data_IF_232422751634
#
_entry.id   IF_232422751634
#
_cell.length_a   1.000
_cell.length_b   1.000
_cell.length_c   1.000
_cell.angle_alpha   90.00
_cell.angle_beta   90.00
_cell.angle_gamma   90.00
#
_symmetry.space_group_name_H-M   'P 1'
#
loop_
_entity.id
_entity.type
_entity.pdbx_description
1 polymer ?
#
# COMPACT_ATOMS: atom_id res chain seq x y z
N UNK A 1 -1.45 -28.42 -28.64
CA UNK A 1 -1.38 -26.89 -27.86
C UNK A 1 -2.46 -26.50 -28.49
N UNK A 2 -2.06 -25.47 -29.44
CA UNK A 2 -3.02 -24.55 -30.04
C UNK A 2 -4.60 -24.42 -29.99
N UNK A 3 -5.34 -25.94 -30.27
CA UNK A 3 -6.73 -25.65 -30.22
C UNK A 3 -7.18 -26.19 -28.37
N UNK A 4 -6.16 -26.25 -27.54
CA UNK A 4 -6.55 -26.29 -25.61
C UNK A 4 -6.67 -24.81 -25.17
N UNK A 5 -6.12 -23.83 -26.02
CA UNK A 5 -5.74 -22.03 -25.99
C UNK A 5 -7.46 -21.79 -26.33
N UNK A 6 -7.73 -21.92 -27.57
CA UNK A 6 -9.00 -21.66 -28.15
C UNK A 6 -10.35 -21.81 -27.07
N UNK A 7 -10.05 -22.75 -26.39
CA UNK A 7 -11.75 -23.27 -25.77
C UNK A 7 -11.51 -22.88 -24.48
N UNK A 8 -10.16 -22.52 -23.57
CA UNK A 8 -10.41 -21.86 -22.38
C UNK A 8 -10.78 -20.12 -23.00
N UNK A 9 -10.49 -19.41 -23.80
CA UNK A 9 -10.86 -18.21 -24.37
C UNK A 9 -12.08 -17.58 -24.46
N UNK A 10 -13.00 -18.50 -25.05
CA UNK A 10 -14.20 -18.44 -24.80
C UNK A 10 -15.27 -18.31 -23.73
N UNK A 11 -14.71 -19.00 -22.72
CA UNK A 11 -15.27 -18.93 -21.48
C UNK A 11 -14.88 -17.41 -20.44
N UNK A 12 -13.96 -16.76 -20.77
CA UNK A 12 -13.05 -16.12 -19.87
C UNK A 12 -13.72 -14.56 -19.60
N UNK A 13 -14.46 -14.24 -20.71
CA UNK A 13 -15.47 -13.19 -21.01
C UNK A 13 -16.87 -13.53 -20.15
N UNK A 14 -17.03 -14.52 -19.65
CA UNK A 14 -18.14 -15.15 -18.55
C UNK A 14 -17.58 -14.71 -17.24
N UNK A 15 -16.32 -14.80 -16.81
CA UNK A 15 -16.28 -14.18 -15.90
C UNK A 15 -15.82 -13.23 -15.62
N UNK A 16 -15.40 -12.41 -16.35
CA UNK A 16 -14.96 -10.95 -16.52
C UNK A 16 -15.78 -10.00 -17.02
N UNK A 17 -17.02 -9.88 -16.18
CA UNK A 17 -18.21 -9.24 -16.69
C UNK A 17 -18.01 -7.75 -16.03
N UNK A 18 -18.11 -7.64 -14.58
CA UNK A 18 -18.49 -6.74 -13.36
C UNK A 18 -16.89 -6.15 -13.07
N UNK A 19 -16.53 -4.75 -13.85
CA UNK A 19 -15.18 -4.49 -12.69
C UNK A 19 -15.76 -3.88 -11.47
N UNK A 20 -15.01 -4.20 -10.58
CA UNK A 20 -14.86 -3.51 -9.21
C UNK A 20 -15.01 -2.01 -9.52
N UNK A 21 -15.33 -1.36 -8.25
CA UNK A 21 -15.22 0.18 -8.99
C UNK A 21 -14.43 0.36 -7.64
N UNK A 22 -13.53 1.49 -7.81
CA UNK A 22 -13.12 2.21 -6.63
C UNK A 22 -14.19 3.25 -6.20
N UNK A 23 -13.82 2.92 -4.41
CA UNK A 23 -14.93 3.96 -3.39
C UNK A 23 -14.06 5.13 -3.95
N UNK A 24 -14.73 6.45 -3.89
CA UNK A 24 -14.40 7.64 -3.74
C UNK A 24 -14.93 8.83 -2.49
N UNK A 25 -13.97 9.02 -1.35
CA UNK A 25 -14.34 9.26 -0.15
C UNK A 25 -14.42 10.71 -0.38
N UNK A 26 -14.34 11.25 -1.23
CA UNK A 26 -14.93 13.27 -1.41
C UNK A 26 -16.77 13.51 -1.82
N UNK A 27 -17.21 12.17 -2.04
CA UNK A 27 -18.55 12.00 -2.62
C UNK A 27 -19.12 11.53 -1.15
N UNK A 28 -18.79 11.29 0.15
CA UNK A 28 -19.48 11.02 0.64
C UNK A 28 -19.11 11.48 2.32
N UNK A 29 -19.90 12.11 3.06
CA UNK A 29 -19.59 12.56 4.54
C UNK A 29 -20.31 11.76 5.46
N UNK A 30 -18.69 11.25 6.44
CA UNK A 30 -18.71 9.71 7.51
C UNK A 30 -18.94 10.37 8.54
N UNK A 31 -18.44 11.62 8.90
CA UNK A 31 -18.46 12.38 10.10
C UNK A 31 -19.82 11.72 10.97
N UNK A 32 -20.69 12.18 10.77
CA UNK A 32 -22.23 11.78 11.54
C UNK A 32 -21.96 10.29 12.11
N UNK A 33 -21.71 9.37 11.25
CA UNK A 33 -21.36 7.93 11.42
C UNK A 33 -20.97 7.60 12.74
N UNK A 34 -19.49 8.04 11.79
CA UNK A 34 -18.24 8.05 13.02
C UNK A 34 -18.53 8.28 14.87
N UNK A 35 -18.90 9.99 14.86
CA UNK A 35 -19.24 10.45 15.57
C UNK A 35 -20.72 9.39 16.46
N UNK A 36 -21.46 8.90 15.72
CA UNK A 36 -22.53 7.98 16.24
C UNK A 36 -21.69 7.17 16.86
N UNK A 37 -20.99 6.14 15.97
CA UNK A 37 -20.31 4.98 16.67
C UNK A 37 -19.14 4.90 17.84
N UNK A 38 -18.57 6.66 18.21
CA UNK A 38 -17.95 6.63 19.64
C UNK A 38 -18.87 6.39 20.45
N UNK A 39 -20.35 6.59 20.53
CA UNK A 39 -21.28 6.52 21.51
C UNK A 39 -21.48 4.80 22.01
N UNK A 40 -20.98 4.14 20.74
CA UNK A 40 -21.36 2.83 20.73
C UNK A 40 -20.31 1.97 21.51
N UNK A 41 -20.36 0.65 21.23
CA UNK A 41 -18.87 -0.45 22.41
C UNK A 41 -18.53 -1.17 20.77
N UNK A 42 -17.40 -2.11 21.36
CA UNK A 42 -16.84 -2.59 20.55
C UNK A 42 -15.69 -1.98 19.51
N UNK A 43 -16.40 -2.95 18.33
CA UNK A 43 -15.31 -2.11 17.09
C UNK A 43 -15.69 -0.34 16.38
N UNK A 44 -16.79 -0.62 16.80
CA UNK A 44 -17.40 0.36 16.23
C UNK A 44 -17.21 1.58 17.13
N UNK A 45 -16.28 1.67 18.20
CA UNK A 45 -16.04 2.95 19.22
C UNK A 45 -14.56 2.57 18.57
N UNK A 46 -13.81 1.22 18.70
CA UNK A 46 -12.47 1.16 18.28
C UNK A 46 -12.44 1.83 16.67
N UNK A 47 -13.14 2.08 15.58
CA UNK A 47 -13.18 2.85 14.52
C UNK A 47 -13.03 4.32 14.63
N UNK A 48 -14.48 4.81 15.59
CA UNK A 48 -13.95 6.06 15.93
C UNK A 48 -12.94 6.45 16.78
N UNK A 49 -12.01 6.16 17.82
CA UNK A 49 -11.14 6.26 18.31
C UNK A 49 -10.02 6.60 17.09
N UNK A 50 -9.89 5.40 16.42
CA UNK A 50 -8.43 5.38 15.34
C UNK A 50 -9.03 6.52 14.54
N UNK A 51 -9.75 7.14 14.29
CA UNK A 51 -10.36 8.39 13.44
C UNK A 51 -10.39 9.37 13.98
N UNK A 52 -10.32 9.46 15.26
CA UNK A 52 -10.27 10.64 16.25
C UNK A 52 -8.64 10.63 16.14
N UNK A 53 -7.72 10.03 16.48
CA UNK A 53 -6.36 9.80 16.43
C UNK A 53 -5.77 9.88 14.77
N UNK A 54 -6.46 9.81 13.82
CA UNK A 54 -5.74 10.03 12.76
C UNK A 54 -6.45 11.73 11.98
N UNK A 55 -7.05 12.16 12.91
CA UNK A 55 -7.60 13.56 12.72
C UNK A 55 -6.52 14.23 13.57
N UNK A 56 -6.20 13.80 14.70
CA UNK A 56 -5.30 14.34 15.40
C UNK A 56 -3.79 14.54 14.89
N UNK A 57 -3.45 13.00 14.12
CA UNK A 57 -2.10 13.20 13.26
C UNK A 57 -2.28 14.70 12.24
N UNK A 58 -3.42 14.40 12.02
CA UNK A 58 -3.33 15.83 10.71
C UNK A 58 -3.39 17.16 10.65
N UNK A 59 -3.76 17.35 11.84
CA UNK A 59 -3.74 18.43 12.82
C UNK A 59 -1.97 19.22 13.45
N UNK A 60 -1.50 17.81 13.61
CA UNK A 60 -0.14 18.28 14.11
C UNK A 60 1.07 18.46 13.05
N UNK A 61 1.14 19.61 13.03
CA UNK A 61 2.14 19.85 11.85
C UNK A 61 3.55 19.41 11.61
N UNK A 62 4.05 18.91 13.26
CA UNK A 62 5.33 18.08 13.10
C UNK A 62 5.27 16.97 12.78
N UNK A 63 4.01 16.19 13.06
CA UNK A 63 3.71 14.58 12.40
C UNK A 63 4.30 14.39 10.94
N UNK A 64 5.15 13.35 10.99
CA UNK A 64 5.20 12.81 9.70
C UNK A 64 4.45 11.30 9.42
N UNK A 65 3.43 11.47 8.91
CA UNK A 65 2.48 10.40 9.28
C UNK A 65 3.02 9.09 7.20
N UNK A 66 3.10 7.96 8.17
CA UNK A 66 3.30 6.88 7.28
C UNK A 66 1.54 6.20 7.13
N UNK A 67 1.98 5.89 5.70
CA UNK A 67 0.34 4.48 5.95
C UNK A 67 1.32 3.55 5.20
N UNK A 68 1.12 2.25 6.01
CA UNK A 68 1.48 0.74 5.49
C UNK A 68 -0.03 0.24 5.06
N UNK A 69 0.52 -0.38 4.07
CA UNK A 69 -0.41 -1.34 3.11
C UNK A 69 0.20 -3.16 3.20
N UNK A 70 -0.64 -3.95 3.93
CA UNK A 70 -0.39 -5.42 3.49
C UNK A 70 -1.43 -5.77 2.40
N UNK A 71 -1.17 -6.35 2.28
CA UNK A 71 -2.07 -7.90 1.41
C UNK A 71 -2.51 -7.18 0.43
N UNK A 72 -3.45 -6.88 -0.36
CA UNK A 72 -4.04 -6.44 -1.82
C UNK A 72 -5.40 -5.67 -1.76
N UNK A 73 -5.93 -5.26 -0.57
CA UNK A 73 -6.94 -4.50 -0.31
C UNK A 73 -7.12 -3.08 -1.74
N UNK A 74 -6.31 -2.62 -2.64
CA UNK A 74 -6.49 -1.95 -3.32
C UNK A 74 -7.44 -2.47 -5.10
N UNK A 75 -6.90 -4.15 -4.57
CA UNK A 75 -8.44 -4.55 -5.83
C UNK A 75 -9.52 -5.25 -5.27
N UNK A 76 -9.41 -4.12 -3.68
CA UNK A 76 -11.02 -4.44 -3.74
C UNK A 76 -11.69 -3.23 -3.54
N UNK A 77 -11.18 -2.49 -4.33
CA UNK A 77 -11.98 -0.62 -4.74
C UNK A 77 -11.02 0.15 -3.59
N UNK A 78 -10.47 0.01 -3.62
CA UNK A 78 -9.39 0.91 -2.70
C UNK A 78 -8.47 1.86 -3.06
N UNK A 79 -8.03 1.57 -4.40
CA UNK A 79 -6.63 2.47 -5.06
C UNK A 79 -7.33 4.00 -4.93
N UNK A 80 -8.73 4.69 -5.29
CA UNK A 80 -8.59 5.76 -5.28
C UNK A 80 -8.56 5.79 -3.23
N UNK A 81 -8.65 5.58 -2.21
CA UNK A 81 -8.68 6.00 -1.34
C UNK A 81 -6.83 6.59 -0.89
N UNK A 82 -6.44 5.72 -1.30
CA UNK A 82 -4.70 5.38 -0.90
C UNK A 82 -4.38 6.71 -2.08
N UNK A 83 -4.82 7.17 -2.98
CA UNK A 83 -4.35 7.85 -4.10
C UNK A 83 -5.06 9.56 -3.20
N UNK A 84 -6.01 9.48 -2.97
CA UNK A 84 -6.93 10.48 -2.48
C UNK A 84 -6.07 11.07 -0.86
N UNK A 85 -5.23 10.19 -0.19
CA UNK A 85 -4.68 10.18 1.09
C UNK A 85 -3.67 10.66 0.63
N UNK A 86 -2.96 10.62 -0.27
CA UNK A 86 -1.55 10.86 -0.72
C UNK A 86 -1.84 12.86 -1.29
N UNK A 87 -2.61 12.46 -2.44
CA UNK A 87 -3.29 13.70 -3.15
C UNK A 87 -3.84 14.62 -2.40
N UNK A 88 -4.18 14.52 -1.23
CA UNK A 88 -4.61 15.19 -0.55
C UNK A 88 -3.96 15.90 1.03
N UNK A 89 -2.72 15.39 0.66
CA UNK A 89 -1.57 15.55 1.90
C UNK A 89 -2.22 14.73 3.33
N UNK A 90 -3.07 13.88 3.08
CA UNK A 90 -2.86 13.14 4.36
C UNK A 90 -2.14 11.87 4.89
N UNK A 91 -0.71 11.82 4.20
CA UNK A 91 -0.05 10.90 4.31
C UNK A 91 1.64 11.62 3.66
N UNK A 92 2.75 11.19 4.34
CA UNK A 92 3.97 11.53 3.72
C UNK A 92 4.82 10.85 3.65
N UNK A 93 4.68 9.51 3.86
CA UNK A 93 5.43 8.19 2.96
C UNK A 93 4.39 7.04 3.08
N UNK A 94 4.81 6.14 2.42
CA UNK A 94 4.29 4.82 2.43
C UNK A 94 4.60 3.64 2.30
N UNK A 95 4.68 2.32 3.14
CA UNK A 95 5.17 1.00 2.90
C UNK A 95 4.29 0.04 2.33
N UNK A 96 4.32 -0.17 1.75
CA UNK A 96 3.73 -1.32 0.90
C UNK A 96 4.06 -2.92 0.28
N UNK A 97 3.31 -3.73 0.34
CA UNK A 97 3.28 -4.68 -0.54
C UNK A 97 3.40 -4.84 -2.19
N UNK A 98 4.22 -5.09 -2.67
CA UNK A 98 4.36 -5.60 -3.76
C UNK A 98 3.17 -5.77 -5.38
N UNK A 99 1.95 -6.49 -4.16
CA UNK A 99 0.84 -7.03 -4.18
C UNK A 99 0.03 -5.68 -4.53
N UNK A 100 0.16 -4.51 -3.15
CA UNK A 100 -0.92 -3.59 -3.65
C UNK A 100 -0.45 -2.39 -4.67
N UNK A 101 0.83 -2.45 -4.93
CA UNK A 101 1.16 -1.30 -5.64
C UNK A 101 1.98 -1.84 -7.11
N UNK A 102 2.11 -3.03 -7.60
CA UNK A 102 2.77 -3.45 -8.84
C UNK A 102 0.99 -4.05 -8.95
N UNK A 103 0.60 -5.47 -8.20
CA UNK A 103 -0.08 -6.42 -9.06
C UNK A 103 -1.48 -5.29 -9.08
N UNK A 104 -1.87 -4.35 -8.30
CA UNK A 104 -3.00 -4.10 -8.39
C UNK A 104 -3.05 -2.42 -8.96
N UNK A 105 -2.08 -1.57 -8.12
CA UNK A 105 -1.93 0.07 -8.79
C UNK A 105 -1.67 0.29 -10.23
N UNK A 106 -0.36 -0.14 -10.31
CA UNK A 106 0.26 -0.39 -11.82
C UNK A 106 -0.25 -1.28 -12.81
N UNK A 107 -1.17 -2.55 -12.53
CA UNK A 107 -2.28 -3.15 -13.53
C UNK A 107 -3.07 -2.06 -13.65
N UNK A 108 -3.95 -1.53 -13.13
CA UNK A 108 -4.48 -0.66 -13.36
C UNK A 108 -4.50 0.70 -14.29
N UNK A 109 -3.37 1.03 -13.79
CA UNK A 109 -3.08 2.27 -14.72
C UNK A 109 -2.57 2.14 -15.87
N UNK A 110 -2.12 0.50 -16.57
CA UNK A 110 -1.88 0.51 -17.33
C UNK A 110 -3.36 0.29 -18.20
N UNK A 111 -4.69 0.12 -17.84
CA UNK A 111 -5.92 -0.25 -17.92
C UNK A 111 -6.36 -1.57 -17.91
N UNK A 112 -6.12 -2.67 -17.48
CA UNK A 112 -6.51 -3.36 -17.29
C UNK A 112 -7.49 -2.96 -15.81
N UNK A 113 -8.35 -4.58 -15.83
CA UNK A 113 -9.50 -4.21 -14.66
C UNK A 113 -9.57 -5.67 -13.44
N UNK A 114 -9.67 -5.11 -12.17
CA UNK A 114 -10.17 -6.37 -11.87
C UNK A 114 -11.82 -6.80 -11.70
N UNK A 115 -12.36 -7.65 -11.25
CA UNK A 115 -13.44 -8.07 -11.68
C UNK A 115 -14.25 -8.58 -10.27
N UNK A 116 -15.74 -8.39 -9.90
CA UNK A 116 -16.11 -9.20 -9.40
C UNK A 116 -16.80 -10.35 -9.26
N UNK A 117 -16.59 -11.28 -8.83
CA UNK A 117 -16.30 -12.82 -8.87
C UNK A 117 -16.94 -13.19 -7.83
N UNK A 118 -16.93 -14.74 -7.35
CA UNK A 118 -17.19 -15.62 -6.13
C UNK A 118 -16.66 -16.31 -5.86
N UNK A 119 -16.47 -16.22 -4.78
CA UNK A 119 -15.31 -16.88 -3.73
C UNK A 119 -15.31 -18.20 -3.51
N UNK A 120 -16.87 -18.89 -4.33
CA UNK A 120 -17.24 -20.27 -4.37
C UNK A 120 -16.85 -20.99 -5.72
N UNK A 121 -16.68 -20.05 -6.91
CA UNK A 121 -16.21 -20.64 -7.74
C UNK A 121 -15.44 -21.94 -7.71
N UNK A 122 -15.09 -22.43 -8.76
CA UNK A 122 -14.20 -23.57 -9.22
C UNK A 122 -12.68 -23.10 -9.85
N UNK A 123 -11.73 -23.06 -8.84
CA UNK A 123 -10.68 -22.48 -9.02
C UNK A 123 -9.92 -23.56 -10.39
N UNK A 124 -10.39 -24.70 -10.24
CA UNK A 124 -9.82 -25.43 -11.64
C UNK A 124 -11.23 -24.82 -13.47
N UNK A 125 -11.63 -24.47 -12.62
CA UNK A 125 -12.37 -23.81 -14.04
C UNK A 125 -11.70 -22.26 -13.84
N UNK A 126 -11.11 -21.70 -13.02
CA UNK A 126 -11.07 -20.60 -13.45
C UNK A 126 -9.47 -20.42 -13.98
N UNK A 127 -8.52 -21.26 -13.59
CA UNK A 127 -7.12 -21.48 -13.92
C UNK A 127 -7.01 -22.02 -15.44
N UNK A 128 -8.16 -23.35 -16.08
CA UNK A 128 -8.32 -23.48 -17.30
C UNK A 128 -8.52 -22.15 -18.34
N UNK A 129 -9.11 -21.16 -17.38
CA UNK A 129 -9.53 -19.89 -18.34
C UNK A 129 -8.66 -18.54 -18.10
N UNK A 130 -7.31 -18.87 -17.40
CA UNK A 130 -6.33 -17.96 -16.92
C UNK A 130 -7.05 -16.60 -16.14
N UNK A 131 -7.46 -17.33 -15.52
CA UNK A 131 -8.33 -16.45 -14.50
C UNK A 131 -7.40 -16.46 -12.83
N UNK A 132 -6.96 -15.82 -12.58
CA UNK A 132 -6.70 -15.77 -10.99
C UNK A 132 -7.48 -15.10 -9.70
N UNK A 133 -7.54 -15.61 -8.84
CA UNK A 133 -8.43 -15.08 -8.25
C UNK A 133 -8.07 -14.40 -6.76
N UNK A 134 -8.61 -13.61 -6.07
CA UNK A 134 -8.39 -13.01 -4.61
C UNK A 134 -9.60 -13.11 -3.83
N UNK A 135 -10.07 -13.96 -3.11
CA UNK A 135 -11.72 -14.05 -2.63
C UNK A 135 -12.44 -13.96 -3.13
N UNK A 136 -13.45 -12.85 -3.74
CA UNK A 136 -14.08 -12.80 -4.73
C UNK A 136 -13.79 -12.05 -5.51
N UNK A 137 -12.45 -11.77 -6.06
CA UNK A 137 -11.92 -10.57 -7.04
C UNK A 137 -11.30 -11.52 -8.32
N UNK A 138 -11.35 -11.29 -9.46
CA UNK A 138 -10.60 -12.20 -10.52
C UNK A 138 -10.30 -10.82 -11.06
N UNK A 139 -8.86 -12.01 -11.78
CA UNK A 139 -7.68 -10.82 -12.60
C UNK A 139 -7.53 -11.64 -13.86
N UNK A 140 -7.53 -11.42 -14.61
CA UNK A 140 -7.34 -11.70 -16.03
C UNK A 140 -5.49 -11.92 -16.05
N UNK A 141 -5.54 -13.64 -15.76
CA UNK A 141 -3.74 -13.45 -15.90
C UNK A 141 -2.93 -13.71 -17.40
N UNK A 142 -3.78 -13.52 -17.84
CA UNK A 142 -2.63 -12.67 -19.22
C UNK A 142 -2.69 -11.28 -19.70
N UNK A 143 -3.52 -10.40 -18.43
CA UNK A 143 -3.37 -9.21 -18.47
C UNK A 143 -1.87 -9.02 -17.41
N UNK A 144 -2.01 -9.80 -16.77
CA UNK A 144 -1.34 -9.49 -15.45
C UNK A 144 0.47 -10.03 -16.17
N UNK A 145 0.33 -11.01 -16.45
CA UNK A 145 1.52 -11.43 -17.27
C UNK A 145 2.55 -9.88 -18.24
N UNK A 146 1.66 -9.39 -18.75
CA UNK A 146 2.10 -8.22 -19.74
C UNK A 146 2.51 -7.34 -18.50
N UNK A 147 2.26 -7.07 -17.28
CA UNK A 147 2.84 -6.66 -16.44
C UNK A 147 4.09 -6.89 -16.01
N UNK A 148 4.21 -7.92 -16.11
CA UNK A 148 5.56 -8.54 -15.89
C UNK A 148 6.93 -8.20 -16.76
N UNK A 149 5.98 -8.26 -18.26
CA UNK A 149 6.88 -7.94 -19.05
C UNK A 149 7.43 -6.35 -19.08
N UNK A 150 6.35 -5.56 -18.89
CA UNK A 150 6.64 -4.16 -18.66
C UNK A 150 7.28 -3.77 -18.17
N UNK A 151 7.72 -4.35 -16.85
CA UNK A 151 8.70 -4.28 -15.90
C UNK A 151 10.08 -4.53 -16.26
N UNK A 152 9.98 -5.85 -16.74
CA UNK A 152 11.20 -5.78 -16.95
C UNK A 152 11.91 -5.20 -18.45
N UNK A 153 10.97 -4.40 -19.29
CA UNK A 153 11.27 -3.52 -20.57
C UNK A 153 11.61 -2.02 -19.74
N UNK A 154 11.11 -1.91 -18.57
CA UNK A 154 11.53 -0.45 -17.73
C UNK A 154 13.21 -1.20 -17.08
N UNK A 155 12.86 -1.81 -16.75
CA UNK A 155 14.12 -2.44 -15.90
C UNK A 155 15.66 -2.61 -17.21
N UNK A 156 15.50 -2.73 -18.14
CA UNK A 156 16.15 -2.77 -19.59
C UNK A 156 16.32 -1.50 -19.83
N UNK A 157 15.86 -0.38 -20.00
CA UNK A 157 16.41 0.91 -20.19
C UNK A 157 16.88 1.73 -18.74
N UNK A 158 16.97 1.12 -17.89
CA UNK A 158 17.62 1.79 -16.28
C UNK A 158 19.16 1.45 -16.29
N UNK A 159 20.17 1.92 -15.88
CA UNK A 159 21.59 1.39 -15.18
C UNK A 159 22.05 0.79 -14.65
N UNK A 160 22.38 0.06 -15.09
CA UNK A 160 23.05 -1.38 -14.48
C UNK A 160 23.55 -1.34 -12.84
N UNK A 161 22.94 -1.01 -11.83
CA UNK A 161 23.50 -0.94 -10.69
C UNK A 161 22.42 -1.65 -9.58
N UNK A 162 22.52 -1.21 -8.11
CA UNK A 162 21.47 -1.73 -7.14
C UNK A 162 20.51 -0.44 -7.27
N UNK A 163 19.13 -0.75 -7.15
CA UNK A 163 18.19 0.30 -7.38
C UNK A 163 17.82 0.15 -5.86
N UNK A 164 17.02 0.92 -4.65
CA UNK A 164 15.89 0.40 -3.86
C UNK A 164 14.61 -0.04 -4.66
N UNK A 165 13.46 -0.09 -3.79
CA UNK A 165 12.28 -0.45 -4.42
C UNK A 165 12.04 0.70 -4.64
N UNK A 166 11.90 2.10 -3.83
CA UNK A 166 11.79 3.13 -3.95
C UNK A 166 11.54 3.88 -5.21
N UNK A 167 13.52 3.68 -5.76
CA UNK A 167 13.95 3.92 -6.55
C UNK A 167 13.12 3.89 -8.26
N UNK A 168 13.09 2.18 -7.74
CA UNK A 168 12.48 1.89 -8.98
C UNK A 168 11.14 1.99 -9.06
N UNK A 169 10.03 2.36 -7.88
CA UNK A 169 8.54 2.70 -7.89
C UNK A 169 8.77 3.87 -8.44
N UNK A 170 9.62 4.69 -8.28
CA UNK A 170 10.16 6.48 -8.50
C UNK A 170 9.97 6.40 -10.32
N UNK A 171 10.86 5.51 -11.18
CA UNK A 171 11.07 4.83 -12.41
C UNK A 171 9.79 4.72 -13.23
N UNK A 172 8.90 3.63 -12.22
CA UNK A 172 7.32 3.49 -12.56
C UNK A 172 6.43 4.43 -12.49
N UNK A 173 6.63 5.21 -11.72
CA UNK A 173 6.31 6.75 -11.97
C UNK A 173 6.42 7.48 -13.06
N UNK A 174 7.30 7.43 -13.12
CA UNK A 174 7.97 8.64 -14.34
C UNK A 174 7.02 7.50 -15.65
N UNK A 175 7.60 6.53 -15.89
CA UNK A 175 6.60 5.52 -17.19
C UNK A 175 5.49 5.68 -16.81
N UNK A 176 4.48 6.17 -16.29
CA UNK A 176 3.24 5.88 -16.05
C UNK A 176 2.72 7.50 -16.69
N UNK A 177 3.38 8.19 -16.35
CA UNK A 177 3.15 9.75 -16.55
C UNK A 177 2.83 10.34 -18.41
N UNK A 178 3.67 9.07 -19.21
CA UNK A 178 3.31 9.23 -20.73
C UNK A 178 2.71 7.72 -21.03
N UNK A 179 2.58 6.72 -20.35
CA UNK A 179 2.16 5.55 -20.60
C UNK A 179 0.93 5.33 -19.92
N UNK A 180 0.33 5.50 -18.58
CA UNK A 180 -0.63 5.21 -17.96
C UNK A 180 -1.86 5.38 -19.00
N UNK A 181 -2.67 4.28 -18.91
CA UNK A 181 -4.22 4.71 -19.96
C UNK A 181 -5.39 4.85 -18.64
N UNK A 182 -5.55 4.44 -17.60
CA UNK A 182 -6.22 5.30 -16.70
C UNK A 182 -5.23 6.26 -16.03
N UNK A 183 -5.16 7.24 -15.71
CA UNK A 183 -4.43 8.44 -15.06
C UNK A 183 -4.83 8.40 -13.42
N UNK A 184 -3.93 8.83 -12.48
CA UNK A 184 -4.12 9.03 -11.46
C UNK A 184 -4.35 7.69 -10.69
N UNK A 185 -3.34 7.53 -10.81
CA UNK A 185 -3.31 5.77 -10.14
C UNK A 185 -2.47 6.53 -9.20
N UNK A 186 -2.23 5.59 -7.25
CA UNK A 186 -1.89 5.94 -6.79
C UNK A 186 0.10 6.56 -7.05
N UNK A 187 0.34 5.53 -7.50
CA UNK A 187 2.29 5.44 -8.02
C UNK A 187 1.93 7.06 -8.94
N UNK A 188 0.86 7.08 -9.92
CA UNK A 188 1.43 8.32 -10.57
C UNK A 188 1.48 9.40 -9.63
N UNK A 189 0.28 9.39 -8.64
CA UNK A 189 -0.11 11.08 -7.91
C UNK A 189 1.10 10.91 -6.74
N UNK A 190 1.68 9.70 -6.28
CA UNK A 190 2.77 9.55 -5.41
C UNK A 190 3.94 10.68 -5.86
N UNK A 191 4.26 9.91 -6.89
CA UNK A 191 5.65 10.35 -8.13
C UNK A 191 5.16 12.21 -8.55
N UNK A 192 3.91 12.56 -8.63
CA UNK A 192 4.30 14.00 -8.50
C UNK A 192 3.82 14.68 -7.22
N UNK A 193 3.62 14.39 -5.98
CA UNK A 193 3.49 14.78 -5.18
C UNK A 193 4.86 14.47 -4.28
N UNK A 194 5.72 13.66 -5.02
CA UNK A 194 7.36 13.84 -4.02
C UNK A 194 6.97 12.80 -2.47
N UNK A 195 5.63 11.70 -2.81
CA UNK A 195 5.46 11.09 -1.46
C UNK A 195 5.95 9.70 -1.86
N UNK A 196 7.38 9.29 -1.06
CA UNK A 196 7.97 7.67 -1.74
C UNK A 196 7.36 7.08 -0.83
N UNK A 197 7.39 5.38 -1.79
CA UNK A 197 6.69 4.45 -1.75
C UNK A 197 7.87 3.45 -1.70
N UNK A 198 7.90 2.91 -0.53
CA UNK A 198 8.74 1.61 -0.17
C UNK A 198 8.07 0.30 -0.10
N UNK A 199 8.80 -0.47 -0.98
CA UNK A 199 8.10 -2.40 -0.83
C UNK A 199 9.14 -2.97 -0.71
N UNK A 200 9.38 -3.26 0.89
CA UNK A 200 10.64 -4.09 1.62
C UNK A 200 10.41 -5.74 0.98
N UNK A 201 9.97 -6.54 0.40
CA UNK A 201 9.54 -7.68 -0.29
C UNK A 201 9.25 -7.51 -1.77
N UNK A 202 10.40 -6.21 -2.48
CA UNK A 202 9.71 -6.08 -3.39
C UNK A 202 9.37 -6.89 -4.62
N UNK A 203 10.31 -8.09 -4.60
CA UNK A 203 9.96 -9.17 -5.50
C UNK A 203 8.97 -10.26 -5.27
N UNK A 204 8.25 -9.86 -4.47
CA UNK A 204 7.29 -11.03 -4.15
C UNK A 204 5.62 -10.19 -4.58
N UNK A 205 6.13 -10.09 -6.12
CA UNK A 205 5.06 -9.30 -6.84
C UNK A 205 5.37 -9.73 -8.14
N UNK A 206 4.65 -8.99 -8.86
CA UNK A 206 5.12 -9.26 -10.24
C UNK A 206 5.89 -8.26 -10.98
N UNK A 207 6.64 -7.26 -9.77
CA UNK A 207 8.05 -6.80 -10.24
C UNK A 207 8.73 -8.03 -9.86
N UNK A 208 9.22 -8.55 -9.07
CA UNK A 208 9.81 -10.04 -9.25
C UNK A 208 9.84 -10.62 -10.35
N UNK A 209 9.01 -11.18 -11.08
CA UNK A 209 9.00 -12.14 -12.20
C UNK A 209 9.33 -11.30 -13.23
N UNK A 210 9.46 -9.48 -13.48
CA UNK A 210 9.79 -8.61 -14.60
C UNK A 210 10.81 -8.72 -14.30
N UNK A 211 11.70 -8.39 -13.11
CA UNK A 211 13.02 -8.35 -12.73
C UNK A 211 14.08 -9.97 -12.82
N UNK A 212 13.28 -10.64 -12.82
CA UNK A 212 13.93 -11.95 -13.04
C UNK A 212 14.15 -12.01 -14.88
N UNK A 213 13.09 -11.55 -15.44
CA UNK A 213 13.02 -11.95 -16.78
C UNK A 213 14.08 -10.69 -17.55
N UNK A 214 14.10 -9.59 -16.79
CA UNK A 214 15.35 -8.84 -16.82
C UNK A 214 16.79 -9.42 -16.94
N UNK A 215 17.01 -10.14 -16.02
CA UNK A 215 18.23 -10.69 -15.03
C UNK A 215 18.21 -11.80 -16.49
N UNK A 216 17.94 -12.74 -16.54
CA UNK A 216 17.99 -13.55 -18.07
C UNK A 216 17.83 -13.55 -19.02
N UNK A 217 17.80 -11.83 -19.59
CA UNK A 217 18.00 -10.96 -20.72
C UNK A 217 19.46 -10.40 -20.50
N UNK A 218 19.75 -9.87 -19.61
CA UNK A 218 21.04 -8.99 -19.19
C UNK A 218 21.98 -9.84 -18.42
N UNK A 219 22.65 -11.12 -18.45
CA UNK A 219 23.06 -12.00 -17.52
C UNK A 219 24.39 -11.24 -16.86
N UNK A 220 25.11 -10.24 -17.50
CA UNK A 220 26.11 -9.68 -17.36
C UNK A 220 25.95 -8.25 -16.27
N UNK A 221 24.70 -7.59 -16.99
CA UNK A 221 25.12 -6.43 -16.93
C UNK A 221 22.97 -5.81 -16.56
N UNK A 222 23.10 -6.06 -15.43
CA UNK A 222 21.59 -6.09 -14.77
C UNK A 222 21.48 -4.93 -13.40
N UNK A 223 20.20 -4.66 -13.13
CA UNK A 223 20.16 -4.13 -11.93
C UNK A 223 19.38 -5.04 -10.99
N UNK A 224 19.70 -4.77 -9.81
CA UNK A 224 19.61 -5.67 -8.85
C UNK A 224 18.60 -4.53 -7.56
N UNK A 225 17.82 -5.18 -6.77
CA UNK A 225 16.87 -4.35 -5.57
C UNK A 225 18.24 -4.12 -4.42
N UNK A 226 17.98 -3.29 -3.70
CA UNK A 226 18.73 -3.29 -2.25
C UNK A 226 18.26 -2.95 -1.33
N UNK A 227 17.30 -3.83 -0.64
CA UNK A 227 16.60 -3.72 0.03
C UNK A 227 17.24 -3.33 2.09
N UNK A 228 18.76 -3.11 2.11
CA UNK A 228 19.53 -2.75 2.91
C UNK A 228 19.86 -1.10 3.08
N UNK A 229 19.89 -0.73 1.54
CA UNK A 229 19.50 0.91 1.56
C UNK A 229 18.41 1.14 1.30
N UNK A 230 17.09 0.33 0.85
CA UNK A 230 16.06 0.96 1.24
C UNK A 230 15.93 0.97 2.93
N UNK A 231 16.06 -0.02 3.52
CA UNK A 231 15.41 0.19 5.00
C UNK A 231 16.50 1.61 5.77
N UNK A 232 17.72 1.41 5.26
CA UNK A 232 18.51 2.80 5.82
C UNK A 232 17.58 4.41 5.35
N UNK A 233 17.40 4.30 4.06
CA UNK A 233 16.52 5.41 3.39
C UNK A 233 15.11 5.59 4.14
N UNK A 234 14.83 4.67 4.43
CA UNK A 234 13.05 4.90 5.27
C UNK A 234 13.71 5.34 7.18
N UNK A 235 14.48 4.96 6.98
CA UNK A 235 14.97 4.89 8.90
C UNK A 235 15.32 6.31 8.83
N UNK A 236 16.04 7.11 7.62
CA UNK A 236 16.43 8.42 7.33
C UNK A 236 15.44 9.31 7.60
N UNK A 237 14.20 9.08 6.95
CA UNK A 237 13.03 9.91 6.72
C UNK A 237 12.58 9.85 8.48
N UNK A 238 12.96 8.97 8.90
CA UNK A 238 12.67 8.81 10.74
C UNK A 238 13.24 9.99 11.47
N UNK A 239 14.29 9.96 11.33
CA UNK A 239 15.46 10.67 11.92
C UNK A 239 15.36 12.02 11.55
N UNK A 240 14.69 12.44 10.09
CA UNK A 240 14.20 13.82 10.07
C UNK A 240 13.00 14.41 10.34
N UNK A 241 11.72 13.25 10.98
CA UNK A 241 10.78 13.49 11.57
C UNK A 241 10.47 14.01 12.77
N UNK A 242 10.52 15.19 13.00
CA UNK A 242 10.19 15.90 14.69
C UNK A 242 9.28 14.89 15.42
N UNK A 243 7.88 14.40 14.59
CA UNK A 243 7.06 13.40 15.22
C UNK A 243 6.70 12.48 14.29
N UNK A 244 6.18 11.38 14.30
CA UNK A 244 5.68 10.34 13.47
C UNK A 244 4.51 9.94 13.99
N UNK A 245 3.20 9.16 13.08
CA UNK A 245 1.79 8.60 12.84
C UNK A 245 2.25 7.50 11.84
N UNK A 246 1.29 6.22 12.74
CA UNK A 246 1.71 5.44 11.79
C UNK A 246 -0.12 4.85 11.47
N UNK A 247 -0.28 4.98 10.41
CA UNK A 247 -1.92 4.64 9.48
C UNK A 247 -1.27 2.81 9.38
N UNK A 248 -2.05 1.64 9.74
CA UNK A 248 -1.48 0.70 8.82
C UNK A 248 -2.83 -0.14 8.61
N UNK A 249 -2.49 -0.30 7.83
CA UNK A 249 -3.92 -1.49 6.61
C UNK A 249 -3.18 -2.88 6.99
N UNK A 250 -3.78 -3.73 7.71
CA UNK A 250 -3.57 -5.05 8.06
C UNK A 250 -1.85 -4.97 8.90
N UNK A 251 -0.80 -5.90 8.54
CA UNK A 251 0.21 -6.16 9.82
C UNK A 251 1.74 -5.90 8.70
N UNK A 252 2.46 -7.43 9.39
CA UNK A 252 3.28 -8.16 8.52
C UNK A 252 4.12 -7.25 8.07
N UNK A 253 5.27 -7.64 6.86
CA UNK A 253 6.15 -6.80 6.22
C UNK A 253 6.37 -5.35 6.44
N UNK A 254 5.25 -4.61 5.72
CA UNK A 254 5.26 -3.10 5.71
C UNK A 254 4.89 -2.34 7.05
N UNK A 255 4.04 -3.07 8.16
CA UNK A 255 4.40 -2.70 9.06
C UNK A 255 5.66 -2.61 10.22
N UNK A 256 5.89 -3.97 10.41
CA UNK A 256 6.81 -4.26 10.69
C UNK A 256 8.34 -3.14 10.48
N UNK A 257 8.44 -2.89 9.54
CA UNK A 257 9.79 -2.39 8.73
C UNK A 257 9.55 -1.12 9.21
N UNK A 258 8.49 -0.22 8.94
CA UNK A 258 8.24 1.30 9.31
C UNK A 258 8.51 1.38 10.92
N UNK A 259 8.23 0.29 11.83
CA UNK A 259 8.07 0.47 13.46
C UNK A 259 9.87 0.23 13.65
N UNK A 260 10.32 -1.04 12.89
CA UNK A 260 11.84 -0.90 13.66
C UNK A 260 12.67 0.35 12.72
N UNK A 261 12.39 1.41 11.99
CA UNK A 261 13.26 2.12 11.94
C UNK A 261 13.37 3.23 12.71
N UNK A 262 12.85 2.71 14.44
CA UNK A 262 12.99 3.81 15.71
C UNK A 262 14.33 2.93 16.09
N UNK A 263 14.26 1.30 16.21
CA UNK A 263 15.46 0.74 16.39
C UNK A 263 17.00 1.07 15.45
N UNK A 264 16.11 0.94 14.18
CA UNK A 264 17.32 0.90 13.43
C UNK A 264 18.46 2.80 13.73
N UNK A 265 17.76 3.51 13.70
CA UNK A 265 17.98 4.80 14.03
C UNK A 265 18.71 5.22 15.81
N UNK A 266 18.47 4.35 16.33
CA UNK A 266 19.54 4.34 17.70
C UNK A 266 20.45 3.44 17.53
N UNK A 267 20.41 2.58 16.61
CA UNK A 267 21.60 1.38 16.53
C UNK A 267 22.82 2.70 15.55
N UNK A 268 22.20 3.76 14.56
CA UNK A 268 22.68 4.56 13.96
C UNK A 268 23.63 5.53 14.95
N UNK A 269 23.16 5.65 16.37
CA UNK A 269 23.76 6.63 17.27
C UNK A 269 22.65 7.74 16.94
N UNK A 270 21.39 7.81 15.90
CA UNK A 270 20.56 9.27 16.39
C UNK A 270 19.62 8.84 17.69
N UNK A 271 19.21 9.91 18.13
CA UNK A 271 18.46 9.99 18.95
C UNK A 271 16.84 9.87 18.42
N UNK A 272 15.86 9.38 18.42
CA UNK A 272 14.74 9.53 18.12
C UNK A 272 13.41 8.76 18.82
N UNK A 273 12.25 10.21 18.89
CA UNK A 273 11.09 9.21 19.88
C UNK A 273 10.67 8.70 18.73
N UNK A 274 9.66 7.57 19.78
CA UNK A 274 9.04 6.47 19.61
C UNK A 274 7.62 6.83 18.21
N UNK A 275 6.99 6.28 17.69
CA UNK A 275 5.85 6.65 16.72
C UNK A 275 5.01 7.23 17.87
N UNK A 276 4.49 8.81 17.81
CA UNK A 276 3.80 8.93 18.97
C UNK A 276 2.38 8.59 18.18
N UNK A 277 1.64 8.46 17.52
CA UNK A 277 0.32 7.80 16.94
C UNK A 277 0.48 6.86 16.49
N UNK A 278 -0.50 6.07 16.49
CA UNK A 278 -0.28 4.47 16.22
C UNK A 278 -2.02 4.29 16.18
N UNK A 279 -2.56 3.73 14.64
CA UNK A 279 -3.63 2.72 14.70
C UNK A 279 -3.68 2.07 13.52
N UNK A 280 -4.05 0.84 13.44
CA UNK A 280 -3.94 -0.35 12.74
C UNK A 280 -5.51 -1.22 12.78
N UNK A 281 -5.72 -1.22 11.50
CA UNK A 281 -7.18 -2.52 11.12
C UNK A 281 -6.55 -3.23 10.82
N UNK A 282 -6.81 -4.81 11.56
CA UNK A 282 -6.49 -5.92 11.28
C UNK A 282 -7.75 -6.86 11.64
N UNK A 283 -7.73 -7.90 10.92
CA UNK A 283 -8.68 -9.25 11.89
C UNK A 283 -7.64 -10.09 12.03
N UNK A 284 -6.24 -10.05 12.11
CA UNK A 284 -5.32 -11.13 13.02
C UNK A 284 -5.82 -10.92 14.44
N UNK A 285 -5.82 -12.15 14.92
CA UNK A 285 -6.03 -11.86 16.67
C UNK A 285 -4.41 -11.55 17.29
N UNK A 286 -4.60 -10.86 18.60
CA UNK A 286 -3.46 -10.95 18.97
C UNK A 286 -2.69 -12.08 19.81
N UNK A 287 -3.19 -13.63 19.92
CA UNK A 287 -2.45 -14.49 20.25
C UNK A 287 -2.11 -15.11 19.23
N UNK A 288 -2.11 -15.01 17.81
CA UNK A 288 -1.81 -15.52 16.81
C UNK A 288 -0.14 -15.71 16.57
N UNK A 289 0.93 -15.37 17.64
CA UNK A 289 2.02 -15.67 18.16
C UNK A 289 2.53 -14.41 17.42
N UNK A 290 2.19 -13.27 16.93
CA UNK A 290 2.99 -12.00 16.15
C UNK A 290 3.05 -12.90 15.05
N UNK A 291 2.32 -14.03 14.21
CA UNK A 291 2.28 -14.20 13.09
C UNK A 291 2.08 -13.23 11.64
N UNK A 292 0.88 -12.32 12.15
CA UNK A 292 0.66 -11.26 10.91
C UNK A 292 1.12 -9.93 12.08
N UNK A 293 2.49 -10.94 13.09
CA UNK A 293 3.12 -9.14 13.30
C UNK A 293 2.68 -8.63 14.91
N UNK A 294 3.35 -8.07 15.62
CA UNK A 294 3.05 -7.53 16.87
C UNK A 294 1.77 -6.52 17.13
N UNK A 295 0.75 -6.87 18.32
CA UNK A 295 -0.15 -5.69 18.61
C UNK A 295 0.49 -4.41 18.69
N UNK A 296 -0.02 -3.43 19.14
CA UNK A 296 0.73 -1.93 19.20
C UNK A 296 1.35 -1.88 20.82
N UNK A 297 0.26 -2.42 21.42
CA UNK A 297 0.87 -2.72 23.23
C UNK A 297 2.13 -3.21 22.77
N UNK A 298 2.41 -4.61 22.39
CA UNK A 298 3.67 -5.27 22.41
C UNK A 298 4.59 -4.75 21.63
N UNK A 299 4.43 -3.65 20.97
CA UNK A 299 5.23 -3.01 19.79
C UNK A 299 6.23 -1.69 20.57
N UNK A 300 4.99 -1.42 22.33
CA UNK A 300 5.87 -0.53 22.66
C UNK A 300 7.09 -1.03 23.24
N UNK A 301 6.72 -2.27 24.20
CA UNK A 301 7.66 -3.36 24.24
C UNK A 301 9.57 -3.01 23.73
N UNK A 302 8.99 -3.11 23.08
CA UNK A 302 10.56 -2.90 21.89
C UNK A 302 11.05 -1.45 21.38
N UNK A 303 10.46 -0.72 22.11
CA UNK A 303 10.58 0.77 22.22
C UNK A 303 9.78 1.31 20.69
N UNK A 304 9.27 1.33 19.99
CA UNK A 304 8.93 1.26 18.48
C UNK A 304 7.66 2.19 18.54
N UNK A 305 6.65 2.46 19.78
CA UNK A 305 5.39 3.16 19.43
C UNK A 305 5.05 3.33 20.78
N UNK A 306 4.58 4.97 21.17
CA UNK A 306 4.21 4.94 22.28
C UNK A 306 2.68 4.50 22.37
N UNK A 307 2.33 4.60 23.68
CA UNK A 307 0.90 3.94 23.74
C UNK A 307 -0.21 5.14 24.39
N UNK A 308 0.05 6.33 24.67
CA UNK A 308 -0.56 7.16 24.77
C UNK A 308 -1.54 7.59 23.83
N UNK A 309 -1.46 7.47 22.55
CA UNK A 309 -2.14 7.63 21.46
C UNK A 309 -2.29 6.88 20.23
N UNK A 310 -2.77 5.23 21.05
CA UNK A 310 -2.97 4.18 19.99
C UNK A 310 -4.27 3.51 19.89
N UNK A 311 -4.10 3.17 18.87
CA UNK A 311 -5.93 1.94 18.51
C UNK A 311 -5.64 0.71 17.50
N UNK A 312 -5.98 -0.46 18.36
CA UNK A 312 -5.83 -1.17 17.00
C UNK A 312 -7.93 -1.64 16.67
N UNK A 313 -7.75 -1.28 15.17
CA UNK A 313 -9.60 -1.76 15.43
C UNK A 313 -9.69 -3.57 14.40
N UNK A 314 -10.21 -4.08 15.05
CA UNK A 314 -10.23 -5.39 14.80
C UNK A 314 -11.61 -6.10 13.46
N UNK A 315 -11.24 -5.17 12.51
CA UNK A 315 -12.19 -5.14 11.44
C UNK A 315 -11.61 -5.65 10.03
N UNK A 316 -11.92 -6.46 9.30
CA UNK A 316 -12.04 -6.35 8.43
C UNK A 316 -11.54 -4.81 7.55
N UNK A 317 -11.01 -4.56 6.84
CA UNK A 317 -10.62 -3.38 5.91
C UNK A 317 -11.38 -2.75 5.26
N UNK A 318 -11.86 -3.26 4.57
CA UNK A 318 -12.94 -2.88 3.90
C UNK A 318 -14.22 -2.03 4.01
N UNK A 319 -14.73 -2.71 5.55
CA UNK A 319 -15.49 -2.56 5.88
C UNK A 319 -15.40 -0.94 6.69
N UNK A 320 -14.33 -0.57 6.91
CA UNK A 320 -14.15 0.10 7.84
C UNK A 320 -13.24 1.66 7.67
N UNK A 321 -12.26 1.19 6.81
CA UNK A 321 -11.76 2.20 6.34
C UNK A 321 -12.54 3.34 5.41
N UNK A 322 -13.23 3.29 4.73
CA UNK A 322 -13.55 4.24 3.73
C UNK A 322 -14.28 5.13 5.42
N UNK A 323 -14.61 4.68 6.23
CA UNK A 323 -15.24 5.70 6.75
C UNK A 323 -14.43 6.44 7.60
N UNK A 324 -13.18 5.87 8.17
CA UNK A 324 -12.26 6.69 8.45
C UNK A 324 -11.78 8.01 7.88
N UNK A 325 -11.51 7.56 6.46
CA UNK A 325 -10.74 8.51 5.69
C UNK A 325 -11.45 8.99 5.02
N UNK A 326 -12.81 9.18 4.78
CA UNK A 326 -14.15 10.13 4.67
C UNK A 326 -14.06 10.85 5.68
N UNK A 327 -14.19 10.75 6.74
CA UNK A 327 -13.96 11.55 8.25
C UNK A 327 -12.87 12.72 7.99
N UNK A 328 -11.71 12.16 7.80
CA UNK A 328 -10.89 12.60 7.91
C UNK A 328 -10.74 13.57 6.66
N UNK A 329 -11.20 13.39 5.80
CA UNK A 329 -11.14 14.20 4.38
C UNK A 329 -12.07 15.42 4.91
N UNK A 330 -13.31 15.12 4.96
CA UNK A 330 -14.32 15.97 5.06
C UNK A 330 -14.24 16.79 6.73
N UNK A 331 -12.86 16.06 7.67
CA UNK A 331 -12.91 17.13 8.27
C UNK A 331 -11.94 18.45 8.51
N UNK A 332 -10.69 18.25 7.55
CA UNK A 332 -10.59 18.90 6.48
C UNK A 332 -9.04 19.90 7.04
N UNK A 333 -8.68 18.76 8.37
CA UNK A 333 -7.05 19.36 9.06
C UNK A 333 -5.89 19.07 8.26
N UNK A 334 -6.10 18.27 7.18
CA UNK A 334 -5.12 17.67 6.49
C UNK A 334 -4.87 19.25 5.11
N UNK A 335 -5.97 20.61 5.55
CA UNK A 335 -5.41 21.58 4.17
C UNK A 335 -4.56 22.62 5.20
N UNK A 336 -4.23 22.33 6.28
CA UNK A 336 -3.45 23.07 6.59
C UNK A 336 -1.44 22.67 7.19
N UNK A 337 -1.78 21.49 6.54
CA UNK A 337 -0.42 20.84 6.42
C UNK A 337 0.82 20.89 5.81
N UNK A 338 1.70 21.22 5.75
CA UNK A 338 3.15 21.52 4.96
C UNK A 338 3.38 20.06 4.09
N UNK A 339 3.29 19.34 3.25
CA UNK A 339 3.92 18.99 2.14
C UNK A 339 5.25 18.66 2.46
N UNK A 340 6.08 17.63 2.66
CA UNK A 340 6.92 17.06 3.25
C UNK A 340 7.89 16.75 2.24
N UNK A 341 7.40 16.28 0.97
CA UNK A 341 8.15 15.96 -0.30
C UNK A 341 9.57 15.27 0.28
N UNK A 342 9.32 13.68 0.51
CA UNK A 342 10.40 13.05 1.80
C UNK A 342 11.16 12.73 0.03
N UNK A 343 10.54 12.07 -1.10
CA UNK A 343 11.33 11.66 -1.94
C UNK A 343 12.14 12.77 -2.56
N UNK A 344 12.63 13.71 -2.09
CA UNK A 344 13.14 15.19 -2.63
C UNK A 344 14.51 14.77 -1.92
N UNK A 345 14.69 14.04 -0.72
CA UNK A 345 15.85 13.99 -0.06
C UNK A 345 17.04 12.89 -0.27
N UNK A 346 16.16 12.37 -1.45
CA UNK A 346 17.33 11.18 -1.72
C UNK A 346 17.68 11.06 -3.53
N UNK A 347 17.28 12.95 -3.61
CA UNK A 347 17.26 13.22 -5.36
C UNK A 347 19.10 13.50 -5.59
#
# INVERSE_FOLDING_TARGET
MSEKKNLGHNRKKDFLKKPVEHIDITKFDSREIISAMGKMSFVSRETSNATNIYNEMLKDKDCTIFLTLAGSTSAAGFMHIYRDMVKYNMVDAIVATGASIIDMDFFEALGFKHYQGSQFQNDDELRKNYIDRIYDTYIDEDELQKCYKIIGEIADKLEPRPYTSREFIKEIGKYLKTNAKKKESLIEVAYDNNVPIFCPAFTDSSAGFGLVMHQERNPKKHITIDSIREFRELTEIKIKSKGSGLFMIGGGVPKNFIQDTVICAELLGKSVDMHKYAIQITVADSRDGACSSSTLKEASSWGKVDTTKEQMVFAEATSVLPLIASDAYHAGKWKNRNRKNFSKIFD
#
